data_IF_112790425396
#
_entry.id   IF_112790425396
#
_cell.length_a   1.000
_cell.length_b   1.000
_cell.length_c   1.000
_cell.angle_alpha   90.00
_cell.angle_beta   90.00
_cell.angle_gamma   90.00
#
_symmetry.space_group_name_H-M   'P 1'
#
loop_
_entity.id
_entity.type
_entity.pdbx_description
1 polymer ?
#
# COMPACT_ATOMS: atom_id res chain seq x y z
N UNK A 1 -8.63 38.33 6.47
CA UNK A 1 -7.67 37.60 6.38
C UNK A 1 -7.65 36.01 6.88
N UNK A 2 -8.22 35.06 6.40
CA UNK A 2 -7.68 33.80 6.63
C UNK A 2 -6.41 33.10 6.68
N UNK A 3 -6.09 32.30 7.40
CA UNK A 3 -4.80 31.45 7.26
C UNK A 3 -4.98 30.75 6.03
N UNK A 4 -3.50 30.75 5.56
CA UNK A 4 -3.51 29.40 4.29
C UNK A 4 -2.62 28.25 5.21
N UNK A 5 -3.64 27.11 5.57
CA UNK A 5 -3.13 26.18 6.20
C UNK A 5 -2.22 26.24 5.15
N UNK A 6 -1.21 25.06 5.57
CA UNK A 6 -0.14 24.58 4.87
C UNK A 6 -0.22 23.33 3.74
N UNK A 7 -0.41 23.70 2.98
CA UNK A 7 -0.31 22.28 1.80
C UNK A 7 0.64 21.53 2.04
N UNK A 8 0.22 20.56 2.95
CA UNK A 8 1.10 19.44 3.13
C UNK A 8 1.78 18.94 1.25
N UNK A 9 2.92 18.94 1.31
CA UNK A 9 3.43 18.02 -0.11
C UNK A 9 2.39 17.10 -0.60
N UNK A 10 2.13 17.20 -1.60
CA UNK A 10 1.69 16.11 -2.44
C UNK A 10 2.47 14.61 -2.29
N UNK A 11 2.00 14.27 -1.49
CA UNK A 11 2.88 12.78 -1.31
C UNK A 11 2.06 11.60 -2.16
N UNK A 12 3.11 11.48 -3.05
CA UNK A 12 2.33 10.31 -4.04
C UNK A 12 2.42 8.85 -3.34
N UNK A 13 1.37 8.76 -2.89
CA UNK A 13 0.93 7.39 -1.59
C UNK A 13 0.86 6.01 -2.44
N UNK A 14 1.35 5.16 -2.45
CA UNK A 14 0.96 3.88 -3.02
C UNK A 14 0.57 2.63 -1.57
N UNK A 15 0.17 1.86 -1.73
CA UNK A 15 -0.40 1.17 -0.60
C UNK A 15 -0.11 -0.57 -0.75
N UNK A 16 0.45 -0.53 0.04
CA UNK A 16 0.38 -2.52 0.07
C UNK A 16 -0.64 -3.24 1.19
N UNK A 17 -1.24 -4.06 0.76
CA UNK A 17 -1.98 -4.92 1.77
C UNK A 17 -0.92 -5.84 2.28
N UNK A 18 -1.18 -6.11 3.36
CA UNK A 18 -0.29 -7.17 4.09
C UNK A 18 -1.10 -7.70 5.24
N UNK A 19 -1.21 -9.45 5.42
CA UNK A 19 -1.43 -9.57 6.95
C UNK A 19 -0.69 -9.16 8.16
N UNK A 20 -1.40 -8.71 9.44
CA UNK A 20 -0.78 -7.79 10.26
C UNK A 20 0.46 -8.52 11.00
N UNK A 21 0.78 -9.70 10.77
CA UNK A 21 1.63 -10.90 12.00
C UNK A 21 2.91 -10.42 10.78
N UNK A 22 2.93 -10.47 9.30
CA UNK A 22 4.13 -10.62 8.39
C UNK A 22 4.35 -9.10 8.56
N UNK A 23 3.27 -7.81 9.06
CA UNK A 23 3.99 -6.45 9.23
C UNK A 23 4.51 -6.15 10.52
N UNK A 24 4.15 -6.79 11.30
CA UNK A 24 4.87 -7.23 12.74
C UNK A 24 6.44 -7.41 12.79
N UNK A 25 6.49 -8.43 11.71
CA UNK A 25 7.96 -9.21 11.53
C UNK A 25 8.82 -8.12 10.30
N UNK A 26 7.91 -7.56 9.76
CA UNK A 26 8.70 -6.41 9.03
C UNK A 26 9.24 -5.37 9.74
N UNK A 27 8.47 -4.80 11.42
CA UNK A 27 8.88 -3.87 12.11
C UNK A 27 10.17 -4.76 12.92
N UNK A 28 9.91 -5.43 13.05
CA UNK A 28 11.08 -6.00 14.03
C UNK A 28 12.62 -6.00 13.09
N UNK A 29 12.36 -6.61 12.17
CA UNK A 29 13.70 -6.65 11.23
C UNK A 29 14.54 -5.30 10.63
N UNK A 30 13.22 -3.87 10.85
CA UNK A 30 13.32 -2.75 10.19
C UNK A 30 13.06 -2.35 8.64
N UNK A 31 12.74 -3.94 8.16
CA UNK A 31 12.45 -3.18 6.97
C UNK A 31 11.28 -4.40 6.28
N UNK A 32 10.68 -4.22 5.35
CA UNK A 32 9.78 -5.30 4.72
C UNK A 32 10.18 -5.62 3.53
N UNK A 33 10.46 -7.35 3.74
CA UNK A 33 11.06 -8.10 2.51
C UNK A 33 10.00 -8.66 1.07
N UNK A 34 8.82 -8.49 1.71
CA UNK A 34 7.87 -9.02 0.94
C UNK A 34 7.01 -10.23 1.93
N UNK A 35 5.48 -10.04 0.67
CA UNK A 35 4.84 -11.45 1.31
C UNK A 35 5.49 -12.72 0.19
N UNK A 36 5.12 -13.62 0.44
CA UNK A 36 5.08 -15.08 -0.24
C UNK A 36 4.92 -14.88 -2.03
N UNK A 37 4.15 -14.15 -2.53
CA UNK A 37 3.74 -13.75 -3.51
C UNK A 37 5.02 -13.00 -4.32
N UNK A 38 5.22 -11.72 -3.38
CA UNK A 38 6.53 -10.94 -3.95
C UNK A 38 7.83 -11.53 -3.52
N UNK A 39 8.08 -12.36 -2.96
CA UNK A 39 9.11 -13.01 -3.13
C UNK A 39 9.41 -14.16 -3.88
N UNK A 40 8.77 -14.23 -4.36
CA UNK A 40 8.20 -15.34 -5.83
C UNK A 40 8.23 -14.58 -6.71
N UNK A 41 7.59 -13.67 -7.13
CA UNK A 41 7.38 -12.59 -8.42
C UNK A 41 9.22 -12.23 -8.57
N UNK A 42 9.36 -11.75 -7.15
CA UNK A 42 10.88 -10.97 -7.47
C UNK A 42 11.01 -9.39 -7.17
N UNK A 43 10.02 -9.05 -6.75
CA UNK A 43 9.60 -7.42 -6.35
C UNK A 43 8.04 -7.77 -5.35
N UNK A 44 8.09 -6.50 -4.62
CA UNK A 44 6.65 -6.13 -4.06
C UNK A 44 5.87 -5.38 -4.41
N UNK A 45 4.71 -6.10 -4.52
CA UNK A 45 3.74 -5.49 -5.20
C UNK A 45 2.73 -4.34 -4.47
N UNK A 46 2.79 -3.24 -5.25
CA UNK A 46 1.73 -1.93 -4.89
C UNK A 46 0.50 -1.85 -5.56
N UNK A 47 -0.13 -1.15 -4.82
CA UNK A 47 -1.64 -0.24 -5.26
C UNK A 47 -1.35 0.88 -5.41
N UNK A 48 -1.95 1.70 -6.23
CA UNK A 48 -2.68 3.34 -6.64
C UNK A 48 -3.67 2.94 -5.73
N UNK A 49 -4.10 4.41 -5.55
CA UNK A 49 -5.41 4.93 -4.17
C UNK A 49 -6.44 4.31 -5.13
N UNK A 50 -6.05 4.33 -6.48
CA UNK A 50 -7.44 3.61 -7.43
C UNK A 50 -7.92 1.99 -7.76
N UNK A 51 -6.57 1.67 -7.03
CA UNK A 51 -6.42 0.07 -7.36
C UNK A 51 -6.72 -0.79 -5.92
N UNK A 52 -6.63 -0.13 -4.73
CA UNK A 52 -6.24 -1.00 -3.86
C UNK A 52 -7.40 -1.46 -3.79
N UNK A 53 -8.60 -1.22 -3.79
CA UNK A 53 -9.80 -1.40 -3.15
C UNK A 53 -10.20 -3.16 -4.07
N UNK A 54 -9.99 -2.84 -5.37
CA UNK A 54 -10.10 -3.56 -6.31
C UNK A 54 -9.29 -4.92 -5.87
N UNK A 55 -8.21 -4.49 -5.65
CA UNK A 55 -6.74 -5.73 -5.42
C UNK A 55 -7.07 -6.52 -3.96
N UNK A 56 -7.89 -5.80 -2.87
CA UNK A 56 -8.32 -6.21 -1.74
C UNK A 56 -9.43 -7.55 -1.89
N UNK A 57 -10.48 -7.09 -2.94
CA UNK A 57 -11.40 -8.06 -3.22
C UNK A 57 -11.02 -8.92 -3.85
N UNK A 58 -10.04 -9.43 -4.91
CA UNK A 58 -9.36 -10.17 -5.56
C UNK A 58 -8.49 -10.95 -4.91
N UNK A 59 -7.28 -10.25 -3.93
CA UNK A 59 -7.04 -11.20 -3.46
C UNK A 59 -6.75 -11.42 -2.01
N UNK A 60 -7.85 -10.50 -1.22
CA UNK A 60 -7.78 -10.78 0.14
C UNK A 60 -8.99 -10.89 0.42
N UNK A 61 -10.12 -11.24 -0.06
CA UNK A 61 -11.66 -11.15 0.22
C UNK A 61 -11.61 -12.19 1.03
N UNK A 62 -12.28 -12.01 2.49
CA UNK A 62 -12.33 -13.63 3.64
C UNK A 62 -11.38 -13.04 4.29
N UNK A 63 -10.18 -13.03 4.29
CA UNK A 63 -8.84 -12.90 5.40
C UNK A 63 -8.71 -12.15 6.31
N UNK A 64 -8.72 -12.52 6.95
CA UNK A 64 -8.53 -11.37 8.59
C UNK A 64 -7.51 -10.59 8.62
N UNK A 65 -7.41 -9.97 9.29
CA UNK A 65 -6.51 -8.91 10.31
C UNK A 65 -5.04 -8.75 9.29
N UNK A 66 -6.08 -7.76 8.04
CA UNK A 66 -4.91 -7.38 7.33
C UNK A 66 -4.83 -5.97 7.63
N UNK A 67 -3.34 -5.25 7.31
CA UNK A 67 -3.09 -4.07 7.36
C UNK A 67 -3.10 -2.86 5.78
N UNK A 68 -3.51 -2.04 5.37
CA UNK A 68 -2.92 -1.34 4.36
C UNK A 68 -2.06 -0.34 5.59
N UNK A 69 -0.40 -0.44 4.63
CA UNK A 69 0.33 0.64 4.15
C UNK A 69 0.90 1.51 3.61
N UNK A 70 0.80 2.79 4.04
CA UNK A 70 0.47 3.90 2.88
C UNK A 70 1.81 4.36 2.71
N UNK A 71 2.66 4.16 1.76
CA UNK A 71 4.16 4.07 1.30
C UNK A 71 4.16 5.56 0.35
N UNK A 72 4.86 6.28 0.71
CA UNK A 72 5.85 7.48 0.03
C UNK A 72 6.69 7.40 -1.19
N UNK A 73 6.06 7.13 -2.22
CA UNK A 73 6.68 6.41 -3.04
C UNK A 73 7.59 7.55 -4.05
N UNK A 74 7.77 9.08 -3.23
CA UNK A 74 9.06 9.74 -3.57
C UNK A 74 10.34 9.31 -3.05
N UNK A 75 10.02 8.33 -2.04
CA UNK A 75 11.23 8.05 -1.42
C UNK A 75 11.94 6.69 -1.29
N UNK A 76 11.39 6.23 -2.85
CA UNK A 76 12.20 4.70 -3.23
C UNK A 76 12.80 4.76 -4.50
N UNK A 77 12.49 5.98 -4.71
CA UNK A 77 14.11 6.03 -6.07
C UNK A 77 13.53 5.41 -7.43
N UNK A 78 14.53 4.55 -7.89
CA UNK A 78 15.17 3.94 -9.14
C UNK A 78 14.63 2.35 -8.67
N UNK A 79 14.47 2.01 -7.40
CA UNK A 79 13.92 0.73 -7.50
C UNK A 79 12.02 0.29 -7.74
N UNK A 80 11.60 1.92 -7.26
CA UNK A 80 9.87 1.71 -7.87
C UNK A 80 9.90 2.00 -9.47
N UNK A 81 9.04 0.92 -9.42
CA UNK A 81 9.03 1.10 -11.17
C UNK A 81 7.01 0.89 -11.10
N UNK A 82 6.62 1.63 -12.52
CA UNK A 82 5.30 1.15 -12.66
C UNK A 82 5.09 0.44 -14.06
N UNK A 83 5.04 -0.66 -13.92
CA UNK A 83 4.09 -1.25 -15.32
C UNK A 83 3.28 -1.84 -15.60
N UNK A 84 2.58 -1.96 -16.43
CA UNK A 84 1.10 -2.52 -17.02
C UNK A 84 1.14 -3.86 -17.18
N UNK A 85 -0.01 -3.74 -16.07
CA UNK A 85 -0.67 -4.82 -15.63
C UNK A 85 -1.43 -5.29 -16.22
N UNK A 86 -2.95 -6.37 -15.49
CA UNK A 86 -4.34 -6.51 -15.78
C UNK A 86 -4.74 -4.93 -16.63
N UNK A 87 -5.44 -5.40 -17.50
CA UNK A 87 -6.31 -4.27 -18.29
C UNK A 87 -5.03 -3.04 -18.78
N UNK A 88 -3.69 -2.96 -18.85
CA UNK A 88 -2.65 -1.99 -19.39
C UNK A 88 -2.59 -1.17 -18.07
N UNK A 89 -3.89 -0.99 -16.93
CA UNK A 89 -3.10 -0.18 -15.78
C UNK A 89 -1.54 -0.45 -15.25
N UNK A 90 -1.22 0.88 -14.94
CA UNK A 90 -0.05 0.78 -14.38
C UNK A 90 0.09 0.65 -12.97
N UNK A 91 0.52 -0.75 -12.02
CA UNK A 91 0.98 -0.93 -11.26
C UNK A 91 2.05 -0.74 -10.60
N UNK A 92 2.55 -0.46 -9.34
CA UNK A 92 3.75 0.14 -8.39
C UNK A 92 4.11 -0.99 -8.12
N UNK A 93 5.70 -1.30 -8.83
CA UNK A 93 6.29 -3.01 -8.12
C UNK A 93 8.00 -2.13 -7.77
N UNK A 94 8.16 -2.80 -6.32
CA UNK A 94 9.43 -2.29 -5.72
C UNK A 94 10.38 -3.18 -5.90
N UNK A 95 11.85 -3.00 -6.73
CA UNK A 95 12.69 -3.73 -6.60
C UNK A 95 13.74 -4.06 -5.53
N UNK A 96 12.77 -3.74 -4.36
CA UNK A 96 14.03 -3.33 -3.14
C UNK A 96 13.20 -4.12 -2.17
N UNK A 97 13.53 -4.80 -1.01
CA UNK A 97 13.24 -4.46 0.22
C UNK A 97 12.70 -3.38 0.82
N UNK A 98 11.30 -2.85 1.01
CA UNK A 98 10.71 -1.67 1.32
C UNK A 98 11.07 -1.17 2.64
N UNK A 99 12.10 0.04 2.50
CA UNK A 99 12.89 0.38 4.30
C UNK A 99 11.61 1.26 4.92
N UNK A 100 11.60 1.15 5.93
CA UNK A 100 9.60 1.72 7.31
C UNK A 100 10.08 3.10 7.17
N UNK A 101 11.40 3.74 6.91
CA UNK A 101 10.73 5.38 7.00
C UNK A 101 10.53 5.69 5.49
N UNK A 102 10.02 4.67 4.79
CA UNK A 102 9.52 5.28 3.33
C UNK A 102 7.67 5.55 3.94
N UNK A 103 7.25 4.52 4.91
CA UNK A 103 6.15 4.48 5.61
C UNK A 103 5.59 5.59 5.93
N UNK A 104 4.48 5.62 5.37
CA UNK A 104 3.76 7.19 5.94
C UNK A 104 2.40 6.82 6.77
N UNK A 105 1.68 5.74 6.88
CA UNK A 105 0.96 5.14 7.93
C UNK A 105 0.73 3.97 7.53
N UNK A 106 0.43 2.88 8.75
CA UNK A 106 -0.24 1.99 8.59
C UNK A 106 -1.55 1.61 9.27
N UNK A 107 -2.67 1.20 8.74
CA UNK A 107 -4.15 1.25 9.45
C UNK A 107 -4.49 -0.27 9.22
N UNK A 108 -5.08 -0.54 10.34
CA UNK A 108 -6.43 -1.89 10.22
C UNK A 108 -7.36 -1.85 9.30
N UNK A 109 -7.45 -2.82 8.30
CA UNK A 109 -8.44 -3.03 7.46
C UNK A 109 -9.79 -3.52 8.22
N UNK A 110 -10.83 -3.19 8.69
CA UNK A 110 -11.75 -3.60 8.97
C UNK A 110 -12.46 -4.34 8.02
N UNK A 111 -12.98 -5.63 8.05
CA UNK A 111 -13.77 -6.37 7.29
C UNK A 111 -15.15 -5.97 7.49
N UNK A 112 -15.91 -6.30 6.06
CA UNK A 112 -16.98 -5.37 6.03
C UNK A 112 -17.94 -6.93 6.27
N UNK A 113 -19.60 -6.40 6.90
CA UNK A 113 -19.99 -7.62 6.65
C UNK A 113 -20.78 -8.48 5.44
N UNK A 114 -20.16 -8.36 4.16
CA UNK A 114 -20.36 -8.69 3.45
C UNK A 114 -19.15 -10.06 2.75
N UNK A 115 -17.97 -10.06 4.00
CA UNK A 115 -16.68 -10.39 4.11
C UNK A 115 -15.87 -9.80 3.24
N UNK A 116 -16.53 -8.74 2.88
CA UNK A 116 -15.35 -7.52 1.94
C UNK A 116 -14.60 -7.14 3.07
N UNK A 117 -13.98 -5.96 2.60
CA UNK A 117 -13.01 -5.21 3.56
C UNK A 117 -13.44 -3.53 3.21
N UNK A 118 -13.56 -2.88 4.21
CA UNK A 118 -14.22 -1.23 4.06
C UNK A 118 -12.90 -0.49 4.37
N UNK A 119 -12.54 0.54 2.94
CA UNK A 119 -11.56 1.25 2.79
C UNK A 119 -12.00 2.83 3.31
N UNK A 120 -13.09 2.82 4.33
CA UNK A 120 -13.62 4.55 4.05
C UNK A 120 -12.70 4.62 5.25
N UNK A 121 -11.91 5.90 4.73
CA UNK A 121 -10.91 6.85 5.82
C UNK A 121 -10.01 6.39 5.67
N UNK A 122 -9.51 5.08 4.88
CA UNK A 122 -8.11 4.33 5.18
C UNK A 122 -6.93 5.23 3.98
N UNK A 123 -7.45 5.29 2.90
CA UNK A 123 -7.17 5.69 1.50
C UNK A 123 -7.34 7.50 1.60
N UNK A 124 -5.66 8.05 1.32
CA UNK A 124 -5.40 9.04 1.24
C UNK A 124 -5.96 9.26 -0.62
N UNK A 125 -7.08 9.58 -1.47
CA UNK A 125 -7.09 9.62 -3.07
C UNK A 125 -6.77 11.10 -2.76
N UNK A 126 -6.07 11.08 -4.09
CA UNK A 126 -5.75 12.49 -4.89
C UNK A 126 -7.28 13.28 -5.22
N UNK A 127 -7.32 14.37 -4.32
CA UNK A 127 -8.28 15.20 -4.89
C UNK A 127 -8.45 15.14 -6.16
N UNK A 128 -9.28 15.05 -6.66
CA UNK A 128 -9.98 15.09 -8.16
C UNK A 128 -9.52 16.45 -9.18
#
# INVERSE_FOLDING_TARGET
MPTRQGEKPKMELIYKIAPAALWRQAQDRGRFDGSAVDLKDGFIHFSTAAQVEETARLHFAGLPDLVLIAVNATKLGADLRFEASRGGALFPHLYAPLPLDSVASVKRIPRGADGGHDFSGLIDAPAS
#
